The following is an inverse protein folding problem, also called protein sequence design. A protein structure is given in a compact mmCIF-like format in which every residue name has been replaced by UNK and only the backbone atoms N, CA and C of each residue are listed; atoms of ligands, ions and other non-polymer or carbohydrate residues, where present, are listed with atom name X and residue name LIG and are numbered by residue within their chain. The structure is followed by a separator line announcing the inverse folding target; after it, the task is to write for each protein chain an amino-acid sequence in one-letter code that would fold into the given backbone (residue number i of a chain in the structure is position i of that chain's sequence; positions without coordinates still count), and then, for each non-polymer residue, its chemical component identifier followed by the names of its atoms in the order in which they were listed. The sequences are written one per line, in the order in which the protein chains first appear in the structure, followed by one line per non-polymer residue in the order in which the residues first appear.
data_IF_219683960819
#
_entry.id   IF_219683960819
#
_cell.length_a   1.000
_cell.length_b   1.000
_cell.length_c   1.000
_cell.angle_alpha   90.00
_cell.angle_beta   90.00
_cell.angle_gamma   90.00
#
_symmetry.space_group_name_H-M   'P 1'
#
loop_
_entity.id
_entity.type
_entity.pdbx_description
1 polymer ?
#
# COMPACT_ATOMS: atom_id res chain seq x y z
N UNK A 1 19.96 8.50 -7.80
CA UNK A 1 20.06 8.62 -6.90
C UNK A 1 18.76 7.66 -6.14
N UNK A 2 18.43 6.66 -6.07
CA UNK A 2 16.96 6.12 -5.43
C UNK A 2 16.96 7.10 -3.92
N UNK A 3 16.11 7.83 -4.08
CA UNK A 3 15.75 8.62 -3.06
C UNK A 3 14.01 8.16 -2.75
N UNK A 4 13.90 8.27 -1.14
CA UNK A 4 11.53 8.63 -1.59
C UNK A 4 11.53 9.62 -1.82
N UNK A 5 10.52 10.01 -2.70
CA UNK A 5 10.01 11.10 -2.84
C UNK A 5 8.56 11.53 -1.76
N UNK A 6 8.16 10.12 -1.54
CA UNK A 6 6.91 10.35 -0.85
C UNK A 6 6.53 9.32 0.71
N UNK A 7 6.03 9.53 1.48
CA UNK A 7 5.84 8.26 2.68
C UNK A 7 4.69 8.04 2.99
N UNK A 8 3.95 6.88 3.22
CA UNK A 8 2.60 7.09 4.30
C UNK A 8 2.68 6.01 5.36
N UNK A 9 2.19 6.50 6.22
CA UNK A 9 2.34 5.42 7.54
C UNK A 9 0.58 4.70 7.76
N UNK A 10 0.50 3.31 7.77
CA UNK A 10 -0.31 2.48 8.28
C UNK A 10 -0.08 1.97 9.55
N UNK A 11 -0.32 1.50 10.10
CA UNK A 11 -1.25 1.25 11.64
C UNK A 11 0.10 0.28 12.16
N UNK A 12 0.89 -0.98 11.13
CA UNK A 12 1.97 -2.05 11.78
C UNK A 12 3.12 -1.81 10.38
N UNK A 13 2.86 -1.24 9.40
CA UNK A 13 3.52 -0.93 8.29
C UNK A 13 4.23 0.40 7.89
N UNK A 14 5.02 0.46 6.85
CA UNK A 14 4.99 2.00 6.33
C UNK A 14 5.35 1.95 4.86
N UNK A 15 4.71 2.53 4.12
CA UNK A 15 4.94 2.21 2.22
C UNK A 15 5.53 3.72 2.15
N UNK A 16 6.63 3.70 1.04
CA UNK A 16 7.46 4.95 0.31
C UNK A 16 7.51 4.34 -0.93
N UNK A 17 7.55 5.68 -1.70
CA UNK A 17 7.36 5.69 -3.30
C UNK A 17 8.89 6.40 -3.45
N UNK A 18 9.15 5.61 -4.19
CA UNK A 18 10.85 5.92 -5.07
C UNK A 18 10.76 7.15 -5.92
N UNK A 19 11.82 7.49 -6.36
CA UNK A 19 12.03 8.63 -7.27
C UNK A 19 11.90 8.03 -8.86
N UNK A 20 12.23 6.63 -9.15
CA UNK A 20 11.82 6.04 -9.85
C UNK A 20 10.33 5.11 -10.39
N UNK A 21 9.33 5.56 -9.71
CA UNK A 21 8.21 5.31 -9.85
C UNK A 21 7.91 3.55 -8.81
N UNK A 22 8.95 2.87 -8.40
CA UNK A 22 8.79 1.77 -7.35
C UNK A 22 8.37 2.35 -5.87
N UNK A 23 7.79 0.74 -5.42
CA UNK A 23 7.29 1.07 -3.86
C UNK A 23 8.28 0.55 -2.84
N UNK A 24 8.11 0.85 -1.77
CA UNK A 24 9.11 -0.11 -0.85
C UNK A 24 7.66 -0.14 0.45
N UNK A 25 7.38 -1.78 1.30
CA UNK A 25 7.10 -1.04 2.20
C UNK A 25 7.74 -2.39 3.26
N UNK A 26 7.36 -1.55 4.70
CA UNK A 26 7.97 -2.62 6.14
C UNK A 26 6.89 -2.70 6.91
N UNK A 27 6.91 -3.84 7.49
CA UNK A 27 6.21 -3.71 8.74
C UNK A 27 5.34 -5.58 9.24
N UNK A 28 4.57 -5.29 9.62
CA UNK A 28 3.58 -5.96 9.76
C UNK A 28 2.86 -6.86 8.47
N UNK A 29 3.29 -7.98 7.53
CA UNK A 29 2.99 -8.52 6.71
C UNK A 29 1.82 -9.66 6.36
N UNK A 30 1.59 -9.79 7.78
CA UNK A 30 0.58 -11.51 7.51
C UNK A 30 -0.93 -11.30 6.86
N UNK A 31 -1.42 -9.67 6.11
CA UNK A 31 -2.04 -10.12 5.07
C UNK A 31 -1.95 -9.71 4.09
N UNK A 32 -0.62 -9.48 3.71
CA UNK A 32 -0.27 -9.22 2.26
C UNK A 32 0.12 -7.29 2.00
N UNK A 33 -0.10 -6.52 3.25
CA UNK A 33 -0.04 -5.16 3.39
C UNK A 33 1.35 -4.72 2.68
N UNK A 34 1.93 -5.19 2.75
CA UNK A 34 3.97 -5.70 1.82
C UNK A 34 4.17 -5.78 0.88
N UNK A 35 2.94 -6.36 -0.08
CA UNK A 35 3.38 -7.15 -0.96
C UNK A 35 3.20 -6.37 -1.87
N UNK A 36 4.52 -5.23 -2.12
CA UNK A 36 4.10 -3.99 -3.23
C UNK A 36 5.28 -4.15 -4.17
N UNK A 37 6.56 -5.63 -4.04
CA UNK A 37 7.39 -5.66 -4.99
C UNK A 37 7.33 -5.62 -6.52
N UNK A 38 6.16 -5.75 -6.86
CA UNK A 38 5.98 -5.66 -8.42
C UNK A 38 4.92 -4.18 -8.65
N UNK A 39 5.08 -3.57 -8.12
CA UNK A 39 4.46 -1.90 -8.48
C UNK A 39 5.12 -1.23 -8.93
N UNK A 40 5.27 -0.86 -10.33
CA UNK A 40 5.97 0.34 -10.70
C UNK A 40 5.30 1.30 -11.28
N UNK A 41 5.64 2.61 -12.06
CA UNK A 41 4.76 3.50 -12.49
C UNK A 41 3.85 4.49 -11.29
N UNK A 42 4.55 4.18 -9.90
CA UNK A 42 3.56 4.54 -8.81
C UNK A 42 4.04 5.86 -8.97
N UNK A 43 2.83 6.72 -8.70
CA UNK A 43 2.66 8.47 -8.38
C UNK A 43 2.37 8.83 -6.98
N UNK A 44 1.68 8.06 -6.55
CA UNK A 44 0.90 8.01 -5.54
C UNK A 44 0.96 6.92 -4.71
N UNK A 45 1.08 7.07 -2.87
CA UNK A 45 1.06 5.59 -1.94
C UNK A 45 0.30 6.36 -0.66
N UNK A 46 -0.59 5.18 -0.60
CA UNK A 46 -1.67 5.19 0.99
C UNK A 46 -1.37 4.04 1.83
N UNK A 47 -1.87 3.89 2.72
CA UNK A 47 -1.98 2.95 3.61
C UNK A 47 -3.22 3.06 4.56
N UNK A 48 -4.15 2.03 4.50
CA UNK A 48 -5.19 2.49 5.16
C UNK A 48 -5.52 1.59 6.43
N UNK A 49 -6.09 1.58 7.76
CA UNK A 49 -6.48 0.78 8.70
C UNK A 49 -7.79 0.10 8.83
N UNK A 50 -7.94 -0.77 9.15
CA UNK A 50 -9.51 -1.37 9.46
C UNK A 50 -9.77 -1.37 10.87
N UNK A 51 -11.30 -0.57 11.16
CA UNK A 51 -11.58 -0.62 12.58
C UNK A 51 -12.78 -1.01 12.86
N UNK A 52 -13.05 -2.05 12.53
CA UNK A 52 -14.52 -2.73 12.70
C UNK A 52 -13.85 -3.64 14.05
N UNK A 53 -14.07 -2.98 15.37
CA UNK A 53 -14.62 -3.11 16.73
C UNK A 53 -13.79 -4.42 17.45
N UNK A 54 -12.59 -5.02 16.91
CA UNK A 54 -11.92 -5.91 17.10
C UNK A 54 -10.24 -5.76 16.96
N UNK A 55 -9.67 -5.04 17.38
CA UNK A 55 -8.06 -4.65 16.83
C UNK A 55 -7.31 -6.12 16.59
N UNK A 56 -7.82 -6.32 14.89
CA UNK A 56 -7.54 -7.12 13.97
C UNK A 56 -6.00 -7.36 13.85
N UNK A 57 -5.72 -5.92 13.75
CA UNK A 57 -3.71 -5.44 13.64
C UNK A 57 -4.00 -5.15 11.70
N UNK A 58 -5.22 -5.64 11.03
CA UNK A 58 -5.59 -5.13 9.29
C UNK A 58 -5.20 -3.92 8.90
N UNK A 59 -4.71 -4.25 7.85
CA UNK A 59 -4.52 -2.64 6.67
C UNK A 59 -4.29 -3.33 6.00
N UNK A 60 -4.53 -2.22 4.86
CA UNK A 60 -4.04 -2.36 3.29
C UNK A 60 -3.38 -1.07 2.94
N UNK A 61 -2.53 -1.85 1.76
CA UNK A 61 -1.63 -0.36 0.91
C UNK A 61 -2.34 0.03 -0.88
N UNK A 62 -2.47 0.95 -0.68
CA UNK A 62 -3.15 1.66 -2.25
C UNK A 62 -1.96 2.27 -2.80
N UNK A 63 -1.47 1.86 -4.48
CA UNK A 63 -0.80 3.05 -5.03
C UNK A 63 -1.44 3.66 -6.31
N UNK A 64 -1.54 4.75 -6.31
CA UNK A 64 -1.69 4.85 -7.83
C UNK A 64 -0.82 5.04 -9.15
N UNK A 65 -0.84 4.48 -10.37
CA UNK A 65 -0.25 4.61 -11.25
C UNK A 65 -0.34 5.79 -12.09
N UNK A 66 0.95 6.19 -12.91
CA UNK A 66 1.24 7.18 -13.98
C UNK A 66 -0.54 7.07 -14.99
N UNK A 67 -0.95 6.42 -15.23
CA UNK A 67 -1.69 5.41 -16.03
C UNK A 67 -3.41 5.85 -15.75
N UNK A 68 -3.44 6.45 -14.70
CA UNK A 68 -4.52 6.44 -13.42
C UNK A 68 -5.42 5.34 -12.86
N UNK A 69 -4.76 3.84 -13.24
CA UNK A 69 -5.07 2.78 -12.82
C UNK A 69 -4.66 2.84 -11.32
N UNK A 70 -5.09 2.00 -10.26
CA UNK A 70 -4.65 1.89 -8.99
C UNK A 70 -4.68 0.33 -8.78
N UNK A 71 -3.94 -0.11 -7.85
CA UNK A 71 -2.99 -1.13 -7.56
C UNK A 71 -3.11 -1.64 -5.73
N UNK A 72 -3.70 -2.70 -5.18
CA UNK A 72 -4.04 -2.47 -3.90
C UNK A 72 -3.48 -3.95 -3.41
N UNK A 73 -2.80 -3.54 -2.21
CA UNK A 73 -2.41 -5.17 -1.33
C UNK A 73 -2.62 -5.12 0.42
N UNK A 74 -3.14 -5.77 0.70
CA UNK A 74 -3.46 -6.35 2.28
C UNK A 74 -4.46 -6.70 2.60
N UNK A 75 -5.30 -6.49 3.57
CA UNK A 75 -6.28 -7.50 4.34
C UNK A 75 -7.91 -6.74 2.88
N UNK A 76 -8.09 -7.55 2.84
CA UNK A 76 -9.41 -6.88 1.93
C UNK A 76 -10.74 -7.93 2.48
N UNK A 77 -10.90 -8.20 3.53
CA UNK A 77 -12.73 -8.98 4.00
C UNK A 77 -13.58 -7.80 4.11
N UNK A 78 -13.65 -6.04 3.17
CA UNK A 78 -14.34 -5.39 2.86
C UNK A 78 -14.16 -4.86 1.75
N UNK A 79 -13.56 -5.27 0.80
CA UNK A 79 -13.46 -5.00 -0.48
C UNK A 79 -12.38 -4.37 -0.64
N UNK A 80 -11.47 -3.32 0.35
CA UNK A 80 -10.75 -2.86 0.20
C UNK A 80 -9.71 -2.30 -0.99
N UNK A 81 -9.13 -3.65 -1.48
CA UNK A 81 -8.29 -4.07 -2.35
C UNK A 81 -9.30 -4.62 -3.57
N UNK A 82 -10.17 -4.67 -3.60
CA UNK A 82 -11.32 -4.54 -4.79
C UNK A 82 -11.10 -3.25 -5.74
N UNK A 83 -9.77 -2.89 -6.94
CA UNK A 83 -10.00 -1.69 -7.25
C UNK A 83 -10.12 -2.31 -8.97
N UNK A 84 -11.33 -1.79 -9.43
CA UNK A 84 -11.52 -1.90 -10.76
C UNK A 84 -11.29 -1.03 -11.77
N UNK A 85 -10.82 -1.34 -12.93
CA UNK A 85 -10.06 -0.07 -13.93
C UNK A 85 -11.96 0.66 -14.57
#
# INVERSE_FOLDING_TARGET
MTGFVALAAGRRHWVGLRTDGTVAAVGDGRAGECDVGGWTDVVAVAAGNVHTARNTGRSHTVGLRSDGTVVATGWNGDGQCDVTQ
#
